data_IF_007485893230
#
_entry.id   IF_007485893230
#
_cell.length_a   1.000
_cell.length_b   1.000
_cell.length_c   1.000
_cell.angle_alpha   90.00
_cell.angle_beta   90.00
_cell.angle_gamma   90.00
#
_symmetry.space_group_name_H-M   'P 1'
#
loop_
_entity.id
_entity.type
_entity.pdbx_description
1 polymer ?
#
# COMPACT_ATOMS: atom_id res chain seq x y z
N UNK A 1 -5.04 -8.35 -8.57
CA UNK A 1 -4.50 -8.33 -7.26
C UNK A 1 -5.65 -9.15 -5.91
N UNK A 2 -7.01 -9.08 -6.21
CA UNK A 2 -7.58 -9.54 -5.38
C UNK A 2 -7.36 -11.20 -5.06
N UNK A 3 -6.51 -11.87 -5.72
CA UNK A 3 -5.99 -13.11 -6.15
C UNK A 3 -4.65 -13.33 -5.61
N UNK A 4 -4.10 -12.05 -6.19
CA UNK A 4 -2.56 -12.73 -6.57
C UNK A 4 -2.14 -11.96 -4.87
N UNK A 5 -2.40 -10.90 -4.38
CA UNK A 5 -1.75 -10.39 -3.42
C UNK A 5 -2.71 -10.86 -2.06
N UNK A 6 -4.01 -11.74 -1.97
CA UNK A 6 -4.58 -12.03 -1.26
C UNK A 6 -3.88 -12.65 0.48
N UNK A 7 -2.92 -13.66 -0.09
CA UNK A 7 -2.58 -14.14 1.27
C UNK A 7 -1.39 -12.92 2.10
N UNK A 8 -0.58 -12.23 1.52
CA UNK A 8 0.37 -11.21 1.83
C UNK A 8 -0.60 -9.78 1.92
N UNK A 9 -1.67 -9.56 1.43
CA UNK A 9 -2.49 -8.29 1.97
C UNK A 9 -3.39 -8.94 3.26
N UNK A 10 -3.91 -9.95 3.36
CA UNK A 10 -4.75 -10.74 4.44
C UNK A 10 -4.15 -10.25 5.31
N UNK A 11 -2.56 -11.14 5.89
CA UNK A 11 -1.79 -10.64 6.82
C UNK A 11 -1.62 -9.71 7.38
N UNK A 12 -1.49 -8.41 6.41
CA UNK A 12 -1.37 -7.33 7.03
C UNK A 12 -2.13 -6.28 7.04
N UNK A 13 -3.56 -6.72 6.91
CA UNK A 13 -5.14 -5.64 6.77
C UNK A 13 -6.04 -6.39 7.76
N UNK A 14 -5.77 -7.71 8.24
CA UNK A 14 -6.70 -8.24 8.60
C UNK A 14 -6.87 -7.41 10.03
N UNK A 15 -5.26 -7.44 11.01
CA UNK A 15 -5.43 -7.09 12.25
C UNK A 15 -6.31 -5.61 12.55
N UNK A 16 -5.84 -4.74 11.16
CA UNK A 16 -6.44 -3.27 10.85
C UNK A 16 -7.77 -3.40 10.78
N UNK A 17 -8.36 -4.59 9.90
CA UNK A 17 -9.84 -4.41 9.67
C UNK A 17 -10.52 -4.96 11.19
N UNK A 18 -10.09 -5.61 11.87
CA UNK A 18 -10.64 -6.47 13.08
C UNK A 18 -10.76 -4.95 13.97
N UNK A 19 -9.66 -4.38 14.09
CA UNK A 19 -9.46 -3.14 14.81
C UNK A 19 -10.52 -2.25 14.96
N UNK A 20 -10.51 -2.36 12.86
CA UNK A 20 -11.63 -0.80 12.57
C UNK A 20 -12.85 -1.30 12.89
N UNK A 21 -13.07 -2.52 13.22
CA UNK A 21 -14.67 -3.37 12.91
C UNK A 21 -14.99 -3.20 11.55
N UNK A 22 -14.03 -3.37 10.58
CA UNK A 22 -14.17 -3.44 8.60
C UNK A 22 -14.05 -5.22 8.58
N UNK A 23 -14.93 -5.49 7.43
CA UNK A 23 -14.33 -6.79 6.82
C UNK A 23 -12.99 -6.53 6.22
N UNK A 24 -12.51 -7.46 6.63
CA UNK A 24 -11.04 -7.90 5.31
C UNK A 24 -11.48 -7.17 4.09
N UNK A 25 -12.30 -7.73 3.28
CA UNK A 25 -12.74 -6.88 2.33
C UNK A 25 -12.90 -5.79 1.71
N UNK A 26 -13.46 -5.33 3.09
CA UNK A 26 -13.54 -3.88 2.71
C UNK A 26 -12.21 -2.77 3.41
N UNK A 27 -11.57 -3.68 3.96
CA UNK A 27 -9.76 -2.77 4.51
C UNK A 27 -8.97 -3.20 2.77
N UNK A 28 -9.06 -3.94 2.11
CA UNK A 28 -8.50 -4.53 1.28
C UNK A 28 -8.99 -3.57 -0.18
N UNK A 29 -10.04 -3.33 0.01
CA UNK A 29 -10.91 -2.26 -0.92
C UNK A 29 -10.48 -1.15 -1.25
N UNK A 30 -10.20 -0.35 0.32
CA UNK A 30 -10.00 0.94 0.75
C UNK A 30 -8.38 0.88 0.30
N UNK A 31 -7.21 0.01 0.62
CA UNK A 31 -6.47 0.08 0.88
C UNK A 31 -5.42 -0.20 -0.64
N UNK A 32 -6.29 -0.78 -1.83
CA UNK A 32 -5.90 -1.02 -3.28
C UNK A 32 -6.73 0.29 -3.85
N UNK A 33 -7.71 1.13 -3.23
CA UNK A 33 -8.19 2.18 -3.94
C UNK A 33 -7.07 3.61 -3.69
N UNK A 34 -6.48 3.43 -2.23
CA UNK A 34 -5.06 4.45 -2.13
C UNK A 34 -3.81 4.28 -2.59
N UNK A 35 -3.53 3.35 -2.82
CA UNK A 35 -2.42 2.05 -3.26
C UNK A 35 -2.08 2.46 -4.88
N UNK A 36 -3.62 3.04 -5.30
CA UNK A 36 -3.55 2.84 -6.65
C UNK A 36 -3.01 4.28 -7.15
N UNK A 37 -2.84 5.12 -6.17
CA UNK A 37 -3.04 6.96 -5.99
C UNK A 37 -1.52 6.83 -5.67
N UNK A 38 -0.69 5.89 -4.84
CA UNK A 38 0.48 6.20 -4.95
C UNK A 38 1.47 7.14 -5.79
N UNK A 39 1.10 6.94 -7.20
CA UNK A 39 2.11 7.53 -7.91
C UNK A 39 1.40 8.87 -8.65
N UNK A 40 0.18 9.04 -7.78
CA UNK A 40 -0.75 10.19 -8.37
C UNK A 40 0.32 11.99 -8.52
N UNK A 41 1.39 11.75 -8.24
CA UNK A 41 2.07 13.13 -8.45
C UNK A 41 2.57 12.85 -10.22
N UNK A 42 3.03 11.85 -10.69
CA UNK A 42 3.52 11.67 -11.80
C UNK A 42 2.55 12.54 -12.56
N UNK A 43 1.27 12.83 -12.51
CA UNK A 43 0.38 13.24 -13.11
C UNK A 43 1.17 15.10 -13.51
N UNK A 44 1.71 15.44 -12.88
CA UNK A 44 2.32 16.85 -12.79
C UNK A 44 3.48 17.00 -14.15
N UNK A 45 2.81 17.75 -14.66
CA UNK A 45 3.62 18.92 -15.86
C UNK A 45 5.43 18.48 -15.45
N UNK A 46 5.89 18.89 -14.21
CA UNK A 46 7.18 19.25 -13.90
C UNK A 46 7.43 17.34 -14.08
N UNK A 47 7.03 16.31 -13.76
CA UNK A 47 7.11 15.21 -14.19
C UNK A 47 7.55 14.61 -14.95
N UNK A 48 6.65 14.94 -15.94
CA UNK A 48 6.33 14.29 -17.55
C UNK A 48 7.49 15.10 -17.99
N UNK A 49 8.04 16.31 -17.90
CA UNK A 49 9.10 17.06 -18.50
C UNK A 49 10.08 16.76 -18.16
N UNK A 50 10.20 15.45 -17.47
CA UNK A 50 11.81 14.08 -17.05
C UNK A 50 12.20 14.25 -18.59
N UNK A 51 10.70 13.58 -19.17
CA UNK A 51 11.15 12.82 -20.45
C UNK A 51 10.26 13.57 -21.71
N UNK A 52 10.25 14.56 -21.95
CA UNK A 52 9.28 14.74 -23.14
C UNK A 52 9.20 14.12 -24.48
N UNK A 53 10.67 13.44 -25.02
CA UNK A 53 10.62 13.10 -26.32
C UNK A 53 10.11 11.36 -26.14
N UNK A 54 9.13 10.80 -25.14
CA UNK A 54 8.77 9.64 -25.83
C UNK A 54 7.24 9.57 -26.94
N UNK A 55 6.80 10.30 -26.91
CA UNK A 55 5.83 9.83 -28.29
C UNK A 55 4.83 11.50 -27.90
N UNK A 56 4.35 12.16 -29.43
CA UNK A 56 3.72 13.36 -29.16
C UNK A 56 2.57 13.54 -29.34
N UNK A 57 1.70 11.66 -28.72
CA UNK A 57 0.48 11.55 -27.87
C UNK A 57 0.18 12.13 -26.37
N UNK A 58 1.72 12.19 -25.32
CA UNK A 58 2.02 12.51 -24.88
C UNK A 58 1.69 14.10 -24.35
N UNK A 59 1.24 14.68 -23.36
CA UNK A 59 1.22 15.75 -22.82
C UNK A 59 2.66 16.74 -22.88
N UNK A 60 2.38 17.27 -24.10
CA UNK A 60 3.33 19.23 -24.42
C UNK A 60 4.25 19.34 -22.99
N UNK A 61 5.26 19.25 -23.04
CA UNK A 61 6.18 19.48 -21.67
C UNK A 61 7.58 20.76 -22.23
N UNK A 62 7.36 22.29 -23.16
CA UNK A 62 7.79 22.55 -23.74
C UNK A 62 7.76 23.98 -22.31
N UNK A 63 6.76 24.05 -22.30
CA UNK A 63 6.83 25.02 -20.73
C UNK A 63 6.96 24.36 -19.54
N UNK A 64 7.35 23.17 -19.35
CA UNK A 64 6.94 22.40 -18.40
C UNK A 64 8.40 22.86 -17.41
N UNK A 65 7.93 23.58 -16.08
CA UNK A 65 8.80 23.62 -14.69
C UNK A 65 9.52 22.80 -14.48
N UNK A 66 10.87 23.16 -14.04
CA UNK A 66 11.70 21.97 -13.46
C UNK A 66 11.24 21.20 -12.03
N UNK A 67 11.31 19.92 -12.44
CA UNK A 67 11.10 19.03 -11.18
C UNK A 67 12.35 18.81 -10.39
N UNK A 68 11.61 19.33 -9.09
CA UNK A 68 12.23 20.08 -8.08
C UNK A 68 11.70 19.15 -7.03
N UNK A 69 10.66 18.53 -6.62
CA UNK A 69 10.12 18.18 -5.90
C UNK A 69 9.59 16.60 -6.27
N UNK A 70 9.77 15.71 -5.40
CA UNK A 70 9.52 14.28 -5.21
C UNK A 70 7.88 13.96 -5.87
N UNK A 71 7.55 13.19 -6.56
CA UNK A 71 6.01 12.98 -7.21
C UNK A 71 5.60 12.17 -6.21
N UNK A 72 6.07 11.61 -5.05
CA UNK A 72 5.27 11.15 -4.20
C UNK A 72 4.67 12.17 -3.20
N UNK A 73 5.61 13.62 -2.77
CA UNK A 73 5.11 14.47 -2.04
C UNK A 73 3.99 15.83 -2.80
N UNK A 74 4.62 15.55 -4.68
CA UNK A 74 3.26 16.05 -5.79
C UNK A 74 1.87 15.29 -5.14
N UNK A 75 2.16 13.86 -5.21
CA UNK A 75 0.72 13.29 -5.53
C UNK A 75 -0.09 13.24 -3.72
N UNK A 76 0.76 13.83 -3.14
CA UNK A 76 0.33 13.87 -1.30
C UNK A 76 -0.48 15.14 -1.47
N UNK A 77 0.05 16.56 -2.11
CA UNK A 77 -0.67 17.51 -2.53
C UNK A 77 -1.74 17.69 -3.00
N UNK A 78 -1.32 17.15 -4.01
CA UNK A 78 -2.59 17.02 -5.14
C UNK A 78 -3.54 16.47 -4.92
N UNK A 79 -3.89 15.17 -3.79
CA UNK A 79 -4.59 14.88 -3.07
C UNK A 79 -5.10 15.21 -2.53
N UNK A 80 -4.44 16.00 -1.15
CA UNK A 80 -4.93 17.59 -0.24
C UNK A 80 -5.73 18.02 -0.74
N UNK A 81 -5.30 18.82 -2.34
CA UNK A 81 -5.94 19.62 -2.75
C UNK A 81 -7.40 19.24 -3.11
N UNK A 82 -7.65 18.35 -4.06
CA UNK A 82 -8.55 17.65 -4.05
C UNK A 82 -9.61 17.63 -3.26
N UNK A 83 -9.20 17.14 -1.90
CA UNK A 83 -10.09 16.31 -1.07
C UNK A 83 -10.65 17.74 -0.11
N UNK A 84 -9.72 19.08 -0.14
CA UNK A 84 -9.88 19.83 0.65
C UNK A 84 -11.23 20.46 -0.10
N UNK A 85 -10.81 20.41 -1.70
CA UNK A 85 -11.90 20.83 -2.92
C UNK A 85 -13.37 19.94 -2.99
N UNK A 86 -13.01 19.25 -2.22
CA UNK A 86 -14.27 18.28 -2.68
C UNK A 86 -14.95 17.58 -4.19
N UNK A 87 -13.44 17.56 -4.14
CA UNK A 87 -13.21 16.79 -5.79
C UNK A 87 -13.21 15.52 -6.04
N UNK A 88 -13.01 15.07 -5.19
CA UNK A 88 -12.56 13.50 -4.90
C UNK A 88 -14.11 12.45 -5.12
N UNK A 89 -14.21 11.79 -6.14
CA UNK A 89 -15.42 11.16 -6.42
C UNK A 89 -15.87 10.13 -5.29
N UNK A 90 -15.59 9.95 -4.11
CA UNK A 90 -16.01 9.25 -2.97
C UNK A 90 -16.58 10.25 -2.45
N UNK A 91 -16.21 11.35 -1.95
CA UNK A 91 -17.17 12.31 -1.27
C UNK A 91 -16.75 12.16 -0.06
N UNK A 92 -15.19 12.80 0.55
CA UNK A 92 -14.85 12.65 1.70
C UNK A 92 -15.26 13.78 2.76
N UNK A 93 -16.01 13.02 3.75
CA UNK A 93 -16.62 14.17 4.95
C UNK A 93 -15.33 15.46 5.22
N UNK A 94 -15.43 16.95 5.37
CA UNK A 94 -14.16 17.13 5.95
C UNK A 94 -13.59 16.80 7.76
N UNK A 95 -14.67 16.32 8.23
CA UNK A 95 -14.27 15.78 9.72
C UNK A 95 -13.38 14.58 9.52
N UNK A 96 -13.68 13.97 8.27
CA UNK A 96 -13.09 12.48 8.08
C UNK A 96 -11.77 12.58 7.38
N UNK A 97 -11.43 13.28 6.96
CA UNK A 97 -10.04 14.06 6.10
C UNK A 97 -8.62 13.75 7.26
N UNK A 98 -8.81 13.77 8.19
CA UNK A 98 -7.48 13.72 9.09
C UNK A 98 -7.46 11.97 8.70
N UNK A 99 -7.93 11.07 8.65
CA UNK A 99 -8.60 9.38 8.58
C UNK A 99 -7.81 9.35 7.25
N UNK A 100 -8.73 9.35 6.63
CA UNK A 100 -8.30 9.49 5.09
C UNK A 100 -6.75 9.78 4.30
N UNK A 101 -6.01 11.05 4.99
CA UNK A 101 -5.08 11.36 4.89
C UNK A 101 -3.41 10.66 5.71
N UNK A 102 -3.99 9.66 6.49
CA UNK A 102 -3.32 8.77 6.68
C UNK A 102 -2.58 7.47 5.87
N UNK A 103 -3.96 7.45 5.36
CA UNK A 103 -4.27 6.70 4.56
C UNK A 103 -3.35 6.88 2.78
N UNK A 104 -3.82 7.93 2.54
CA UNK A 104 -2.54 8.64 1.28
C UNK A 104 -1.26 8.83 1.68
N UNK A 105 -0.92 9.51 3.20
CA UNK A 105 0.38 8.93 3.62
C UNK A 105 1.50 7.85 3.52
N UNK A 106 0.39 6.72 3.77
CA UNK A 106 1.01 5.32 3.48
C UNK A 106 1.61 5.20 2.22
N UNK A 107 1.19 5.71 1.10
CA UNK A 107 0.91 5.16 -0.39
C UNK A 107 2.22 6.39 -0.74
N UNK A 108 1.71 7.44 -0.14
CA UNK A 108 2.80 8.61 -0.99
C UNK A 108 3.91 8.75 0.07
N UNK A 109 4.44 7.45 0.60
CA UNK A 109 5.86 7.20 1.11
C UNK A 109 6.46 6.48 0.59
N UNK A 110 6.28 5.65 -0.43
CA UNK A 110 6.38 4.50 -1.05
C UNK A 110 8.16 4.24 -1.57
N UNK A 111 8.68 5.52 -1.53
CA UNK A 111 9.96 5.79 -1.84
C UNK A 111 11.23 5.58 -0.71
N UNK A 112 10.26 5.28 0.62
CA UNK A 112 11.03 5.14 2.11
C UNK A 112 11.09 6.54 2.58
N UNK A 113 10.27 6.93 2.17
CA UNK A 113 10.57 8.42 2.99
C UNK A 113 8.78 9.03 3.43
N UNK A 114 8.33 9.51 3.89
CA UNK A 114 7.00 10.00 3.99
C UNK A 114 6.71 11.28 3.18
N UNK A 115 6.03 11.53 2.86
CA UNK A 115 5.88 13.27 1.86
C UNK A 115 5.98 14.41 2.40
N UNK A 116 6.72 15.07 1.83
CA UNK A 116 6.53 16.49 3.14
C UNK A 116 5.05 17.32 3.09
N UNK A 117 5.27 17.54 4.37
CA UNK A 117 3.91 18.25 4.46
C UNK A 117 3.22 19.68 4.72
N UNK A 118 4.88 20.47 4.41
CA UNK A 118 5.11 21.90 4.18
C UNK A 118 6.05 22.29 3.01
N UNK A 119 5.90 23.50 2.44
CA UNK A 119 6.60 24.04 1.54
C UNK A 119 7.76 24.80 2.50
N UNK A 120 8.88 25.26 1.90
CA UNK A 120 10.05 26.46 2.59
C UNK A 120 10.83 26.49 4.02
N UNK A 121 10.59 24.75 4.08
CA UNK A 121 11.19 24.18 5.39
C UNK A 121 9.94 24.65 6.49
N UNK A 122 8.82 24.51 6.49
CA UNK A 122 7.64 24.38 7.49
C UNK A 122 6.80 25.79 7.32
N UNK A 123 7.38 27.13 7.07
CA UNK A 123 6.93 28.34 7.11
C UNK A 123 6.03 28.49 5.54
N UNK A 124 5.31 27.89 5.16
CA UNK A 124 4.58 27.89 3.87
C UNK A 124 3.44 26.55 3.68
N UNK A 125 2.60 26.53 3.52
CA UNK A 125 1.55 25.97 3.20
C UNK A 125 1.55 25.32 2.18
N UNK A 126 2.15 23.80 2.03
CA UNK A 126 2.27 22.89 1.15
C UNK A 126 0.84 23.45 0.05
N UNK A 127 0.90 23.95 -1.36
CA UNK A 127 0.98 23.95 -2.52
C UNK A 127 1.38 22.87 -4.06
N UNK A 128 0.60 22.83 -4.53
CA UNK A 128 1.07 22.22 -5.49
C UNK A 128 1.69 23.10 -6.75
N UNK A 129 1.25 24.33 -6.40
CA UNK A 129 2.39 25.45 -7.09
C UNK A 129 2.11 25.08 -9.02
N UNK A 130 2.97 25.62 -9.12
CA UNK A 130 2.94 25.60 -11.23
C UNK A 130 3.58 23.99 -11.23
N UNK A 131 3.92 23.15 -10.73
CA UNK A 131 4.28 21.32 -10.94
C UNK A 131 2.95 20.70 -12.02
N UNK A 132 1.92 21.70 -11.58
CA UNK A 132 0.51 21.22 -12.06
C UNK A 132 0.03 21.97 -13.01
N UNK A 133 0.06 22.07 -14.43
CA UNK A 133 -1.34 22.77 -14.95
C UNK A 133 -2.70 21.96 -14.90
N UNK A 134 -4.02 23.02 -14.97
CA UNK A 134 -4.78 22.27 -14.99
C UNK A 134 -5.23 21.44 -16.13
N UNK A 135 -4.91 21.60 -17.42
CA UNK A 135 -5.17 20.41 -17.85
C UNK A 135 -4.27 18.58 -16.97
N UNK A 136 -3.55 19.15 -16.01
CA UNK A 136 -2.81 17.68 -15.78
C UNK A 136 -4.15 17.47 -14.55
N UNK A 137 -4.36 18.08 -13.76
CA UNK A 137 -5.26 17.66 -12.40
C UNK A 137 -6.27 17.18 -13.31
N UNK A 138 -7.25 17.68 -14.01
CA UNK A 138 -8.36 17.24 -14.76
C UNK A 138 -8.20 15.60 -15.42
N UNK A 139 -6.64 15.52 -15.75
CA UNK A 139 -6.35 14.46 -16.03
C UNK A 139 -6.19 13.41 -14.91
N UNK A 140 -5.61 13.59 -14.12
CA UNK A 140 -5.02 13.10 -12.71
C UNK A 140 -7.09 12.88 -11.76
N UNK A 141 -7.69 13.82 -12.08
CA UNK A 141 -9.20 13.37 -11.49
C UNK A 141 -9.86 12.10 -12.98
N UNK A 142 -9.57 12.60 -14.18
CA UNK A 142 -10.26 11.24 -14.68
C UNK A 142 -9.60 10.37 -14.51
N UNK A 143 -8.81 9.56 -13.75
CA UNK A 143 -8.22 8.62 -13.69
C UNK A 143 -8.64 7.95 -12.60
N UNK A 144 -8.64 9.27 -11.48
CA UNK A 144 -8.85 8.45 -10.10
C UNK A 144 -10.82 8.65 -10.28
N UNK A 145 -10.86 8.86 -10.90
CA UNK A 145 -13.05 8.57 -12.10
C UNK A 145 -12.78 7.40 -11.68
N UNK A 146 -11.69 6.98 -13.34
CA UNK A 146 -11.81 5.80 -13.75
C UNK A 146 -11.48 4.40 -12.75
N UNK A 147 -10.47 4.60 -11.90
CA UNK A 147 -10.07 3.18 -10.99
C UNK A 147 -11.26 3.44 -10.03
N UNK A 148 -11.61 4.83 -9.31
CA UNK A 148 -12.65 4.29 -7.95
C UNK A 148 -13.28 3.16 -8.14
N UNK A 149 -14.31 2.69 -9.02
CA UNK A 149 -15.43 1.70 -9.19
C UNK A 149 -14.57 0.59 -9.75
N UNK A 150 -13.39 0.28 -9.68
CA UNK A 150 -12.69 -0.83 -9.94
C UNK A 150 -12.43 -1.20 -8.48
N UNK A 151 -11.95 -0.57 -8.03
CA UNK A 151 -11.81 -0.94 -6.56
C UNK A 151 -12.81 -1.12 -5.41
N UNK A 152 -13.50 0.28 -5.88
CA UNK A 152 -14.43 0.53 -4.73
C UNK A 152 -16.06 -0.07 -4.72
N UNK A 153 -16.16 -0.27 -5.96
CA UNK A 153 -17.50 -1.21 -6.93
C UNK A 153 -18.50 0.05 -6.73
N UNK A 154 -19.69 -0.34 -7.40
CA UNK A 154 -20.51 1.13 -8.35
C UNK A 154 -21.16 2.10 -7.58
N UNK A 155 -20.62 2.17 -6.04
CA UNK A 155 -21.65 2.74 -4.88
C UNK A 155 -20.09 3.93 -4.47
N UNK A 156 -18.85 3.73 -5.08
CA UNK A 156 -18.20 4.24 -4.94
C UNK A 156 -17.70 4.99 -4.10
N UNK A 157 -18.22 4.46 -2.72
CA UNK A 157 -18.06 4.70 -0.88
C UNK A 157 -17.17 3.68 -0.32
N UNK A 158 -16.44 4.43 0.50
CA UNK A 158 -15.66 4.75 1.62
C UNK A 158 -16.46 4.33 2.88
N UNK A 159 -16.21 3.48 3.76
CA UNK A 159 -17.09 3.55 5.09
C UNK A 159 -16.55 4.59 6.03
N UNK A 160 -17.48 5.13 6.56
CA UNK A 160 -17.33 6.59 7.57
C UNK A 160 -16.48 5.80 8.50
N UNK A 161 -15.44 6.39 9.37
CA UNK A 161 -14.78 6.31 10.50
C UNK A 161 -15.20 6.41 11.15
N UNK A 162 -15.03 5.22 12.53
CA UNK A 162 -15.49 5.23 13.50
C UNK A 162 -15.08 6.22 14.73
N UNK A 163 -15.86 6.63 15.85
CA UNK A 163 -14.63 7.11 16.61
C UNK A 163 -14.16 6.51 17.30
N UNK A 164 -12.61 7.04 16.84
CA UNK A 164 -11.24 6.53 17.35
C UNK A 164 -10.92 5.83 16.45
N UNK A 165 -11.06 5.93 15.65
CA UNK A 165 -10.34 5.25 14.28
C UNK A 165 -9.10 5.21 13.53
N UNK A 166 -9.21 6.83 14.02
CA UNK A 166 -7.80 7.54 13.42
C UNK A 166 -6.56 7.05 14.48
N UNK A 167 -7.04 7.02 15.68
CA UNK A 167 -6.11 6.45 16.70
C UNK A 167 -5.02 4.95 16.50
N UNK A 168 -6.41 4.44 16.06
CA UNK A 168 -6.32 2.76 15.85
C UNK A 168 -5.40 2.99 14.13
N UNK A 169 -5.59 3.57 13.72
CA UNK A 169 -4.68 3.79 11.90
C UNK A 169 -3.38 3.43 12.17
N UNK A 170 -3.55 4.94 13.14
CA UNK A 170 -1.98 5.04 13.45
C UNK A 170 -0.95 4.89 13.68
N UNK A 171 -1.61 3.39 14.41
CA UNK A 171 -0.86 1.76 14.79
C UNK A 171 -0.36 1.36 13.98
N UNK A 172 -1.24 1.48 12.65
CA UNK A 172 -1.22 0.16 11.69
C UNK A 172 -0.46 0.86 10.36
N UNK A 173 -0.18 2.67 10.39
CA UNK A 173 -0.08 2.73 9.08
C UNK A 173 1.35 2.28 8.59
N UNK A 174 2.60 1.98 9.66
CA UNK A 174 3.75 1.40 9.14
C UNK A 174 3.39 0.44 8.40
N UNK A 175 2.76 -0.54 8.49
CA UNK A 175 2.62 -1.50 7.85
C UNK A 175 1.43 -1.69 6.90
N UNK A 176 1.18 -0.95 6.46
CA UNK A 176 0.32 -0.11 5.55
C UNK A 176 1.24 0.33 4.35
N UNK A 177 2.46 1.27 4.63
CA UNK A 177 3.45 1.96 4.15
C UNK A 177 4.26 0.43 3.66
N UNK A 178 4.90 0.10 4.56
CA UNK A 178 5.98 -0.90 4.09
C UNK A 178 4.91 -1.94 3.19
N UNK A 179 3.58 -2.62 3.29
CA UNK A 179 2.87 -2.96 2.00
C UNK A 179 2.78 -2.18 0.72
N UNK A 180 2.90 -0.94 0.86
CA UNK A 180 2.82 0.21 -0.54
C UNK A 180 4.19 -0.05 -1.38
N UNK A 181 5.39 -0.08 -0.18
CA UNK A 181 6.25 -0.28 -0.87
C UNK A 181 7.15 -1.14 -1.75
N UNK A 182 6.24 -2.38 -0.68
CA UNK A 182 6.52 -3.74 -1.43
C UNK A 182 5.75 -4.13 -2.41
N UNK A 183 4.61 -3.82 -2.87
CA UNK A 183 3.67 -3.52 -4.10
C UNK A 183 4.00 -2.46 -5.41
N UNK A 184 4.75 -1.41 -4.59
CA UNK A 184 5.32 -0.86 -6.27
C UNK A 184 7.09 -1.01 -6.54
N UNK A 185 7.49 -1.90 -5.46
CA UNK A 185 8.95 -2.65 -6.19
C UNK A 185 8.73 -3.73 -6.93
N UNK A 186 7.16 -4.85 -6.33
CA UNK A 186 7.01 -5.94 -7.20
C UNK A 186 6.68 -5.34 -8.58
N UNK A 187 6.05 -4.49 -9.07
CA UNK A 187 5.01 -3.69 -10.20
C UNK A 187 6.14 -3.29 -10.72
N UNK A 188 7.10 -2.60 -10.01
CA UNK A 188 7.97 -2.24 -11.04
C UNK A 188 9.72 -3.15 -12.28
N UNK A 189 9.01 -4.03 -11.90
CA UNK A 189 9.85 -5.54 -12.04
C UNK A 189 9.19 -5.52 -13.60
N UNK A 190 9.75 -5.21 -14.64
CA UNK A 190 9.50 -5.34 -16.41
C UNK A 190 9.87 -6.97 -16.63
N UNK A 191 10.48 -7.56 -16.19
CA UNK A 191 10.41 -8.93 -16.10
C UNK A 191 8.58 -9.49 -16.48
N UNK A 192 8.30 -9.05 -15.03
CA UNK A 192 6.33 -9.77 -15.11
C UNK A 192 5.49 -8.61 -15.19
N UNK A 193 6.00 -7.08 -15.60
CA UNK A 193 5.16 -6.12 -15.97
C UNK A 193 6.07 -5.16 -17.39
N UNK A 194 5.98 -5.32 -18.11
CA UNK A 194 6.66 -4.96 -19.24
C UNK A 194 5.63 -4.12 -19.59
N UNK A 195 6.63 -3.08 -20.05
CA UNK A 195 6.05 -1.72 -20.47
C UNK A 195 5.02 -1.87 -21.67
N UNK A 196 4.08 -0.89 -21.56
CA UNK A 196 2.82 -0.96 -22.89
C UNK A 196 2.53 0.21 -22.99
N UNK A 197 2.95 0.72 -24.44
CA UNK A 197 2.53 2.11 -24.73
C UNK A 197 1.42 2.09 -25.92
N UNK A 198 1.08 1.16 -26.28
CA UNK A 198 -0.78 0.80 -26.80
C UNK A 198 -2.04 0.77 -25.85
N UNK A 199 -2.25 1.66 -25.79
CA UNK A 199 -3.97 1.91 -25.15
C UNK A 199 -4.95 0.59 -25.26
N UNK A 200 -5.32 -0.08 -24.20
CA UNK A 200 -6.13 -1.08 -23.74
C UNK A 200 -7.12 -1.08 -22.95
N UNK A 201 -8.33 -1.41 -23.49
CA UNK A 201 -9.33 -0.80 -22.19
C UNK A 201 -8.79 -1.48 -20.88
N UNK A 202 -9.42 -0.72 -19.68
CA UNK A 202 -9.36 -0.94 -18.55
C UNK A 202 -9.49 -2.56 -18.12
N UNK A 203 -10.53 -3.08 -18.68
CA UNK A 203 -10.89 -4.45 -18.02
C UNK A 203 -9.80 -5.29 -18.48
N UNK A 204 -9.20 -5.29 -19.37
CA UNK A 204 -8.18 -6.30 -20.35
C UNK A 204 -7.14 -5.97 -19.63
N UNK A 205 -6.96 -4.81 -19.19
CA UNK A 205 -5.60 -4.42 -18.91
C UNK A 205 -5.56 -4.79 -17.34
N UNK A 206 -6.58 -4.80 -16.56
CA UNK A 206 -6.49 -5.22 -15.45
C UNK A 206 -6.32 -6.61 -15.16
N UNK A 207 -7.08 -7.71 -15.83
CA UNK A 207 -7.05 -8.82 -15.62
C UNK A 207 -5.93 -9.12 -16.17
N UNK A 208 -4.98 -8.78 -17.19
CA UNK A 208 -3.51 -9.21 -17.44
C UNK A 208 -2.92 -9.24 -15.98
N UNK A 209 -3.01 -7.83 -15.61
CA UNK A 209 -2.15 -7.49 -14.28
C UNK A 209 -2.02 -7.99 -13.38
N UNK A 210 -3.75 -9.01 -13.06
CA UNK A 210 -4.01 -9.57 -12.16
C UNK A 210 -3.17 -10.91 -12.13
N UNK A 211 -2.91 -11.64 -13.20
CA UNK A 211 -2.23 -12.81 -13.94
C UNK A 211 -0.57 -12.60 -13.50
N UNK A 212 -0.12 -11.38 -14.06
CA UNK A 212 1.41 -10.87 -13.94
C UNK A 212 1.74 -10.78 -12.17
N UNK A 213 0.69 -10.19 -11.53
CA UNK A 213 0.85 -10.15 -10.09
C UNK A 213 0.95 -10.96 -9.15
N UNK A 214 0.08 -12.02 -9.47
CA UNK A 214 0.35 -13.58 -9.10
C UNK A 214 1.44 -14.39 -9.22
N UNK A 215 2.22 -13.88 -10.37
CA UNK A 215 3.38 -14.97 -11.00
C UNK A 215 4.91 -14.01 -10.08
N UNK A 216 4.56 -12.89 -10.11
CA UNK A 216 5.43 -11.67 -9.63
C UNK A 216 5.54 -12.33 -7.68
N UNK A 217 4.47 -12.25 -7.15
CA UNK A 217 4.47 -12.74 -5.65
C UNK A 217 4.99 -14.00 -5.39
N UNK A 218 4.75 -15.00 -6.16
CA UNK A 218 4.94 -16.42 -6.50
C UNK A 218 7.12 -16.50 -6.63
N UNK A 219 7.29 -16.33 -7.73
CA UNK A 219 8.26 -15.46 -8.10
C UNK A 219 9.22 -14.90 -6.79
N UNK A 220 8.95 -14.28 -6.33
CA UNK A 220 9.60 -13.31 -5.10
C UNK A 220 9.68 -14.05 -3.58
N UNK A 221 9.26 -15.80 -4.11
CA UNK A 221 8.60 -16.46 -2.65
C UNK A 221 8.09 -15.97 -1.44
N UNK A 222 6.79 -15.12 -1.94
CA UNK A 222 5.81 -14.06 -1.00
C UNK A 222 4.15 -14.95 -1.32
N UNK A 223 4.03 -15.90 -2.13
CA UNK A 223 3.47 -17.08 -1.94
C UNK A 223 3.32 -17.46 -0.51
N UNK A 224 2.06 -17.24 -0.04
CA UNK A 224 2.02 -18.00 1.60
C UNK A 224 2.44 -19.55 1.01
N UNK A 225 3.26 -19.64 2.33
CA UNK A 225 3.59 -21.27 2.41
C UNK A 225 2.44 -22.20 3.41
N UNK A 226 1.95 -23.46 3.27
CA UNK A 226 0.77 -24.36 3.61
C UNK A 226 1.76 -24.53 5.22
N UNK A 227 1.41 -23.97 6.45
CA UNK A 227 1.75 -24.39 7.51
C UNK A 227 1.11 -25.53 8.22
N UNK A 228 2.18 -26.58 7.66
CA UNK A 228 2.43 -28.12 8.19
C UNK A 228 1.83 -28.21 9.16
N UNK A 229 1.50 -28.97 10.51
CA UNK A 229 0.88 -29.02 11.32
C UNK A 229 1.75 -30.13 11.97
N UNK A 230 2.64 -30.11 12.99
CA UNK A 230 3.94 -30.93 14.04
C UNK A 230 3.36 -30.94 15.23
N UNK A 231 2.36 -32.16 15.76
CA UNK A 231 1.74 -33.01 17.56
C UNK A 231 3.05 -33.07 17.77
N UNK A 232 4.59 -32.98 17.62
CA UNK A 232 5.83 -33.41 18.06
C UNK A 232 6.70 -32.93 17.40
N UNK A 233 8.01 -32.23 18.83
CA UNK A 233 8.82 -32.11 18.26
C UNK A 233 10.11 -32.57 17.24
N UNK A 234 9.96 -33.91 17.47
CA UNK A 234 10.36 -34.87 16.37
C UNK A 234 9.97 -34.88 15.48
N UNK A 235 9.48 -34.53 14.55
CA UNK A 235 8.72 -34.42 13.22
C UNK A 235 9.27 -32.90 12.69
N UNK A 236 10.09 -31.94 13.35
CA UNK A 236 10.37 -30.98 12.98
C UNK A 236 11.96 -30.86 13.04
N UNK A 237 12.29 -31.90 13.75
CA UNK A 237 14.10 -31.96 13.96
C UNK A 237 14.02 -33.76 13.77
N UNK A 238 14.61 -34.47 12.72
CA UNK A 238 15.27 -35.41 12.43
C UNK A 238 16.13 -36.47 13.36
N UNK A 239 17.53 -35.38 14.36
CA UNK A 239 17.75 -35.91 15.04
C UNK A 239 17.54 -35.98 16.38
N UNK A 240 16.48 -35.61 16.62
CA UNK A 240 15.60 -35.27 17.88
C UNK A 240 15.28 -36.69 18.45
N UNK A 241 15.89 -37.64 19.41
CA UNK A 241 15.33 -38.71 19.22
C UNK A 241 13.88 -38.70 20.58
N UNK A 242 14.16 -38.04 21.49
CA UNK A 242 13.77 -37.26 22.54
C UNK A 242 13.99 -36.11 23.00
N UNK A 243 12.46 -35.36 22.85
CA UNK A 243 12.73 -33.68 23.77
C UNK A 243 13.15 -33.49 25.06
N UNK A 244 14.11 -32.40 25.07
CA UNK A 244 13.77 -32.34 26.76
C UNK A 244 12.58 -31.89 27.52
N UNK A 245 12.69 -31.91 28.46
CA UNK A 245 11.48 -31.10 29.63
C UNK A 245 11.36 -29.84 29.14
N UNK A 246 12.44 -29.18 28.70
CA UNK A 246 12.13 -27.51 28.15
C UNK A 246 11.43 -27.38 26.61
N UNK A 247 11.40 -28.30 25.72
CA UNK A 247 11.26 -28.59 24.30
C UNK A 247 10.04 -29.28 24.53
N UNK A 248 9.30 -29.82 25.45
CA UNK A 248 7.97 -30.98 25.26
C UNK A 248 7.41 -29.70 26.52
N UNK A 249 7.87 -28.73 27.24
CA UNK A 249 6.97 -27.89 27.39
C UNK A 249 6.86 -26.97 26.66
N UNK A 250 7.50 -26.46 25.74
CA UNK A 250 7.74 -25.58 24.54
C UNK A 250 6.34 -25.78 23.72
N UNK A 251 6.41 -27.10 23.17
CA UNK A 251 5.43 -27.61 21.98
C UNK A 251 3.92 -27.49 22.31
N UNK A 252 3.73 -27.61 23.87
CA UNK A 252 2.51 -28.00 24.24
C UNK A 252 1.95 -26.64 24.79
N UNK A 253 2.99 -25.65 25.21
CA UNK A 253 2.51 -24.51 25.80
C UNK A 253 1.55 -23.55 24.83
N UNK A 254 0.10 -22.90 25.21
CA UNK A 254 -0.51 -22.29 24.23
C UNK A 254 0.06 -21.33 23.70
N UNK A 255 -0.02 -21.10 23.18
CA UNK A 255 0.53 -19.53 22.31
C UNK A 255 -0.22 -18.52 22.60
N UNK A 256 -0.29 -17.38 23.62
CA UNK A 256 -0.88 -16.20 23.74
C UNK A 256 -0.55 -14.98 22.57
N UNK A 257 -1.93 -13.98 22.48
CA UNK A 257 -1.14 -13.51 21.63
C UNK A 257 -0.09 -12.38 21.92
N UNK A 258 1.45 -12.63 21.33
CA UNK A 258 2.52 -11.82 22.31
C UNK A 258 3.84 -12.40 22.75
N UNK A 259 4.55 -11.80 22.97
CA UNK A 259 5.94 -11.91 23.58
C UNK A 259 5.47 -12.62 24.74
N UNK A 260 6.06 -14.01 25.01
CA UNK A 260 7.25 -14.38 25.95
C UNK A 260 8.28 -14.33 25.93
N UNK A 261 8.99 -13.52 27.32
CA UNK A 261 10.29 -14.02 27.49
C UNK A 261 10.44 -15.32 28.18
N UNK A 262 10.86 -16.38 27.74
CA UNK A 262 11.88 -18.14 28.84
C UNK A 262 13.09 -17.39 29.27
N UNK A 263 12.70 -16.91 30.81
CA UNK A 263 13.72 -16.88 31.76
C UNK A 263 14.46 -18.70 31.65
N UNK A 264 15.83 -18.64 31.49
CA UNK A 264 16.67 -19.97 31.29
C UNK A 264 17.03 -20.17 32.34
N UNK A 265 17.31 -21.20 33.27
CA UNK A 265 18.69 -21.39 34.26
C UNK A 265 19.60 -22.22 33.72
N UNK A 266 20.51 -21.65 33.22
CA UNK A 266 21.77 -23.20 32.87
C UNK A 266 22.21 -24.12 33.82
N UNK A 267 21.00 -25.32 34.18
CA UNK A 267 21.63 -26.27 34.98
C UNK A 267 21.31 -27.35 34.13
N UNK A 268 21.83 -28.43 33.34
CA UNK A 268 21.80 -29.61 33.55
C UNK A 268 23.01 -30.03 33.10
N UNK A 269 24.36 -29.81 33.49
CA UNK A 269 25.72 -31.14 33.07
C UNK A 269 24.89 -32.20 32.97
N UNK A 270 25.31 -32.94 31.99
CA UNK A 270 24.70 -34.41 32.03
C UNK A 270 26.19 -34.91 32.28
N UNK A 271 26.99 -35.92 32.93
CA UNK A 271 28.04 -36.54 32.97
C UNK A 271 27.93 -38.07 31.88
#
# INVERSE_FOLDING_TARGET
MRSALAGVAAFFLQPLAEALGWSRQQAESVFLWFLALHDLGKFARAFQGLRPDLSQELVDCEDAPPYRRRHDTLGWWLWRELAEASRLPVGLAPADQDFWAVWMRCVSGHHGQPPLETAGGGLLQADTGDDFFPSDRRAALAFIDVITPLFLGADKALPRPATGALAILRRHAWRLAGLAVLADWLGSNQDHFPYRSAPLALADYWAMAQAQAARAVANAGLAGAAVRHWPQPQQLFDYLLAPTPLQDYAARVPLQHGLKGGEINPGHRVR
#
